data_IF_105744293390
#
_entry.id   IF_105744293390
#
_cell.length_a   1.000
_cell.length_b   1.000
_cell.length_c   1.000
_cell.angle_alpha   90.00
_cell.angle_beta   90.00
_cell.angle_gamma   90.00
#
_symmetry.space_group_name_H-M   'P 1'
#
loop_
_entity.id
_entity.type
_entity.pdbx_description
1 polymer ?
#
# COMPACT_ATOMS: atom_id res chain seq x y z
N UNK A 1 -68.15 -34.44 -31.55
CA UNK A 1 -67.98 -35.33 -30.14
C UNK A 1 -68.06 -34.62 -28.73
N UNK A 2 -68.52 -34.17 -28.10
CA UNK A 2 -69.50 -34.52 -27.18
C UNK A 2 -70.32 -33.70 -27.47
N UNK A 3 -71.62 -33.76 -27.06
CA UNK A 3 -72.72 -33.44 -26.17
C UNK A 3 -72.40 -33.77 -25.10
N UNK A 4 -72.96 -32.98 -23.47
CA UNK A 4 -74.14 -33.73 -22.82
C UNK A 4 -74.16 -32.60 -21.96
N UNK A 5 -75.39 -31.89 -22.04
CA UNK A 5 -76.59 -32.59 -21.25
C UNK A 5 -76.95 -32.11 -19.86
N UNK A 6 -77.40 -31.76 -19.22
CA UNK A 6 -78.25 -31.37 -18.09
C UNK A 6 -78.81 -30.39 -17.69
N UNK A 7 -80.27 -30.29 -17.40
CA UNK A 7 -81.68 -31.21 -16.75
C UNK A 7 -82.60 -29.94 -16.85
N UNK A 8 -83.72 -30.79 -17.72
CA UNK A 8 -85.25 -30.03 -17.36
C UNK A 8 -85.24 -30.46 -15.82
N UNK A 9 -85.97 -29.52 -15.10
CA UNK A 9 -86.65 -30.06 -13.99
C UNK A 9 -87.58 -28.98 -14.04
N UNK A 10 -88.76 -29.32 -14.62
CA UNK A 10 -89.97 -29.57 -14.39
C UNK A 10 -90.32 -28.88 -12.87
N UNK A 11 -91.35 -28.05 -13.45
CA UNK A 11 -93.15 -27.29 -12.22
C UNK A 11 -94.01 -27.34 -12.85
N UNK A 12 -94.70 -28.30 -13.74
CA UNK A 12 -96.09 -28.68 -13.84
C UNK A 12 -96.56 -29.40 -12.56
N UNK A 13 -97.67 -29.17 -12.10
CA UNK A 13 -98.05 -30.14 -10.98
C UNK A 13 -98.23 -29.62 -9.47
N UNK A 14 -99.03 -28.16 -9.29
CA UNK A 14 -99.78 -28.30 -8.20
C UNK A 14 -101.20 -28.09 -8.99
N UNK A 15 -102.55 -28.54 -8.86
CA UNK A 15 -103.01 -30.29 -8.49
C UNK A 15 -104.59 -29.79 -8.13
N UNK A 16 -104.82 -30.59 -8.83
CA UNK A 16 -106.51 -30.92 -9.30
C UNK A 16 -107.15 -31.30 -8.51
N UNK A 17 -108.14 -29.71 -7.93
CA UNK A 17 -109.54 -30.65 -6.61
C UNK A 17 -110.60 -30.13 -7.60
N UNK A 18 -111.46 -31.09 -7.53
CA UNK A 18 -112.49 -31.58 -8.40
C UNK A 18 -113.98 -30.96 -8.15
N UNK A 19 -115.14 -30.97 -8.73
CA UNK A 19 -116.67 -30.86 -8.85
C UNK A 19 -117.47 -30.96 -7.38
N UNK A 20 -118.68 -30.35 -6.99
CA UNK A 20 -119.72 -30.15 -8.47
C UNK A 20 -120.95 -29.12 -7.86
N UNK A 21 -121.70 -29.05 -8.84
CA UNK A 21 -122.95 -28.31 -8.58
C UNK A 21 -123.73 -27.51 -7.73
N UNK A 22 -123.77 -26.17 -8.24
CA UNK A 22 -125.35 -25.74 -8.40
C UNK A 22 -125.10 -23.97 -8.51
N UNK A 23 -126.37 -23.54 -8.87
CA UNK A 23 -126.81 -22.31 -9.61
C UNK A 23 -127.28 -21.15 -8.35
N UNK A 24 -126.70 -20.17 -8.37
CA UNK A 24 -127.08 -18.69 -8.16
C UNK A 24 -125.94 -17.61 -9.00
N UNK A 25 -126.59 -16.56 -9.34
CA UNK A 25 -125.58 -15.42 -9.61
C UNK A 25 -125.14 -14.91 -8.66
N UNK A 26 -123.84 -14.48 -9.28
CA UNK A 26 -122.41 -13.60 -9.03
C UNK A 26 -122.63 -12.37 -9.82
N UNK A 27 -123.12 -11.18 -9.66
CA UNK A 27 -123.41 -10.11 -10.18
C UNK A 27 -122.17 -9.45 -11.44
N UNK A 28 -122.01 -8.87 -12.50
CA UNK A 28 -121.32 -8.06 -12.43
C UNK A 28 -119.99 -6.90 -12.45
N UNK A 29 -120.21 -6.75 -11.27
CA UNK A 29 -119.17 -5.35 -10.13
C UNK A 29 -118.26 -6.65 -9.61
N UNK A 30 -118.18 -7.86 -8.97
CA UNK A 30 -117.21 -8.04 -8.03
C UNK A 30 -115.95 -8.69 -9.36
N UNK A 31 -115.83 -8.47 -10.49
CA UNK A 31 -115.43 -9.21 -11.00
C UNK A 31 -114.18 -8.00 -12.04
N UNK A 32 -114.79 -7.12 -12.26
CA UNK A 32 -114.20 -5.69 -12.72
C UNK A 32 -113.59 -5.10 -11.74
N UNK A 33 -113.55 -5.44 -10.26
CA UNK A 33 -112.53 -4.96 -9.27
C UNK A 33 -111.76 -5.52 -8.87
N UNK A 34 -111.99 -6.88 -8.94
CA UNK A 34 -110.39 -8.15 -9.03
C UNK A 34 -109.52 -8.31 -10.47
N UNK A 35 -110.01 -7.85 -11.22
CA UNK A 35 -108.78 -7.29 -12.30
C UNK A 35 -108.11 -6.16 -12.50
N UNK A 36 -108.85 -5.10 -12.03
CA UNK A 36 -108.42 -3.47 -11.92
C UNK A 36 -107.14 -3.89 -10.47
N UNK A 37 -108.10 -4.61 -9.30
CA UNK A 37 -106.75 -4.72 -8.51
C UNK A 37 -105.38 -6.07 -8.58
N UNK A 38 -105.76 -6.81 -9.55
CA UNK A 38 -104.62 -7.66 -10.27
C UNK A 38 -104.34 -6.93 -11.44
N UNK A 39 -104.57 -6.04 -12.56
CA UNK A 39 -103.77 -5.26 -12.81
C UNK A 39 -102.56 -4.20 -12.09
N UNK A 40 -103.25 -4.04 -11.36
CA UNK A 40 -102.79 -2.70 -10.19
C UNK A 40 -101.28 -3.67 -9.91
N UNK A 41 -101.68 -4.91 -8.80
CA UNK A 41 -100.41 -5.53 -8.64
C UNK A 41 -99.38 -5.71 -9.74
N UNK A 42 -99.89 -6.27 -10.85
CA UNK A 42 -98.78 -6.36 -11.94
C UNK A 42 -98.04 -4.99 -12.14
N UNK A 43 -98.67 -3.99 -11.95
CA UNK A 43 -97.92 -2.54 -12.36
C UNK A 43 -96.98 -2.73 -11.49
N UNK A 44 -97.40 -2.48 -9.73
CA UNK A 44 -96.41 -2.50 -8.62
C UNK A 44 -95.51 -3.72 -8.86
N UNK A 45 -95.59 -4.79 -9.20
CA UNK A 45 -94.76 -5.95 -9.31
C UNK A 45 -93.69 -5.45 -10.38
N UNK A 46 -94.11 -4.95 -11.84
CA UNK A 46 -93.52 -4.10 -12.92
C UNK A 46 -92.53 -2.79 -12.31
N UNK A 47 -92.63 -2.08 -11.74
CA UNK A 47 -92.69 -0.89 -10.82
C UNK A 47 -91.32 -1.51 -10.07
N UNK A 48 -91.58 -2.43 -8.86
CA UNK A 48 -90.55 -3.25 -8.21
C UNK A 48 -89.48 -3.72 -8.88
N UNK A 49 -89.56 -4.48 -10.01
CA UNK A 49 -88.93 -5.11 -10.83
C UNK A 49 -87.91 -4.00 -11.59
N UNK A 50 -88.61 -2.81 -11.82
CA UNK A 50 -87.40 -2.40 -12.42
C UNK A 50 -86.80 -1.91 -11.70
N UNK A 51 -87.42 -1.25 -10.32
CA UNK A 51 -86.27 -1.15 -9.47
C UNK A 51 -85.06 -1.30 -9.00
N UNK A 52 -85.53 -3.21 -8.90
CA UNK A 52 -84.59 -4.28 -8.43
C UNK A 52 -83.01 -4.23 -9.41
N UNK A 53 -84.08 -3.75 -10.59
CA UNK A 53 -82.87 -4.07 -11.81
C UNK A 53 -82.17 -2.61 -11.75
N UNK A 54 -82.40 -1.48 -11.71
CA UNK A 54 -82.03 0.12 -11.38
C UNK A 54 -80.88 -0.31 -10.39
N UNK A 55 -81.17 -1.02 -9.13
CA UNK A 55 -80.03 -1.04 -7.83
C UNK A 55 -79.53 -1.88 -8.30
N UNK A 56 -79.82 -2.97 -8.77
CA UNK A 56 -78.63 -4.08 -9.10
C UNK A 56 -77.54 -2.85 -9.95
N UNK A 57 -78.42 -2.54 -11.40
CA UNK A 57 -77.01 -2.03 -12.28
C UNK A 57 -76.07 -0.91 -11.60
N UNK A 58 -76.87 0.01 -10.66
CA UNK A 58 -76.09 0.50 -9.54
C UNK A 58 -74.65 -0.12 -8.81
N UNK A 59 -75.43 -1.20 -8.19
CA UNK A 59 -74.16 -2.28 -7.33
C UNK A 59 -73.22 -2.23 -8.31
N UNK A 60 -73.86 -3.15 -9.64
CA UNK A 60 -72.53 -3.32 -10.58
C UNK A 60 -71.32 -2.08 -10.72
N UNK A 61 -72.02 -1.06 -11.02
CA UNK A 61 -71.07 0.20 -11.67
C UNK A 61 -70.46 -0.02 -10.52
N UNK A 62 -70.79 0.39 -8.85
CA UNK A 62 -69.67 0.38 -8.01
C UNK A 62 -69.19 -0.32 -7.95
N UNK A 63 -69.49 -1.93 -7.86
CA UNK A 63 -68.33 -3.12 -7.65
C UNK A 63 -67.45 -3.06 -9.21
N UNK A 64 -68.03 -2.48 -10.38
CA UNK A 64 -66.68 -2.53 -11.06
C UNK A 64 -65.45 -1.37 -10.72
N UNK A 65 -66.51 0.16 -10.39
CA UNK A 65 -65.44 1.74 -10.00
C UNK A 65 -64.45 0.64 -8.39
N UNK A 66 -64.81 0.13 -7.38
CA UNK A 66 -64.38 -0.34 -6.64
C UNK A 66 -63.01 -1.22 -7.21
N UNK A 67 -63.38 -2.18 -7.69
CA UNK A 67 -62.59 -3.13 -8.70
C UNK A 67 -61.43 -2.49 -9.14
N UNK A 68 -61.71 -1.29 -10.16
CA UNK A 68 -60.56 -0.79 -10.94
C UNK A 68 -59.67 0.23 -9.81
N UNK A 69 -60.62 0.92 -8.73
CA UNK A 69 -59.61 0.96 -7.49
C UNK A 69 -58.74 0.41 -7.09
N UNK A 70 -59.24 -0.53 -6.38
CA UNK A 70 -58.09 -1.86 -5.76
C UNK A 70 -57.18 -2.32 -6.63
N UNK A 71 -57.38 -2.37 -8.10
CA UNK A 71 -56.44 -2.59 -8.62
C UNK A 71 -55.10 -1.39 -9.09
N UNK A 72 -55.58 -0.44 -8.93
CA UNK A 72 -54.97 1.00 -9.34
C UNK A 72 -53.92 1.18 -8.00
N UNK A 73 -54.69 0.46 -6.98
CA UNK A 73 -53.53 0.79 -5.15
C UNK A 73 -52.86 -0.01 -4.92
N UNK A 74 -53.11 -1.74 -6.01
CA UNK A 74 -52.68 -3.02 -5.95
C UNK A 74 -51.24 -2.51 -6.76
N UNK A 75 -51.59 -1.86 -8.27
CA UNK A 75 -50.36 -1.36 -8.64
C UNK A 75 -49.54 -0.40 -8.28
N UNK A 76 -50.01 0.50 -7.22
CA UNK A 76 -49.48 1.43 -6.93
C UNK A 76 -48.09 1.23 -5.86
N UNK A 77 -48.99 0.31 -5.48
CA UNK A 77 -47.95 -0.56 -4.06
C UNK A 77 -46.83 -1.42 -4.31
N UNK A 78 -47.38 -1.85 -5.61
CA UNK A 78 -45.98 -3.21 -5.66
C UNK A 78 -45.23 -1.80 -6.86
N UNK A 79 -45.54 -0.55 -7.35
CA UNK A 79 -44.55 0.42 -7.99
C UNK A 79 -43.87 0.82 -6.83
N UNK A 80 -44.04 0.98 -5.96
CA UNK A 80 -44.00 1.89 -4.12
C UNK A 80 -42.65 1.00 -3.68
N UNK A 81 -43.39 -0.36 -3.79
CA UNK A 81 -42.37 -1.69 -3.09
C UNK A 81 -40.88 -1.94 -4.59
N UNK A 82 -41.62 -1.94 -5.43
CA UNK A 82 -39.70 -1.97 -6.58
C UNK A 82 -39.34 -0.46 -6.15
N UNK A 83 -39.76 0.73 -6.00
CA UNK A 83 -38.90 1.67 -5.88
C UNK A 83 -38.03 1.71 -4.70
N UNK A 84 -38.55 1.34 -3.58
CA UNK A 84 -38.14 0.88 -2.15
C UNK A 84 -36.63 -0.14 -2.59
N UNK A 85 -36.90 -0.89 -3.01
CA UNK A 85 -36.13 -2.14 -3.26
C UNK A 85 -34.65 -1.58 -4.00
N UNK A 86 -35.09 -0.62 -5.10
CA UNK A 86 -34.18 -0.21 -5.86
C UNK A 86 -32.84 0.68 -5.02
N UNK A 87 -34.22 1.39 -3.94
CA UNK A 87 -33.36 2.92 -3.98
C UNK A 87 -32.39 2.28 -2.28
N UNK A 88 -33.09 1.09 -1.60
CA UNK A 88 -32.19 0.01 -0.98
C UNK A 88 -31.13 -0.35 -1.50
N UNK A 89 -30.88 -0.97 -2.52
CA UNK A 89 -29.74 -1.78 -3.17
C UNK A 89 -28.57 -0.53 -3.75
N UNK A 90 -29.06 0.44 -3.85
CA UNK A 90 -28.45 2.05 -4.05
C UNK A 90 -27.68 2.58 -2.99
N UNK A 91 -28.54 2.60 -1.58
CA UNK A 91 -27.87 2.65 -0.44
C UNK A 91 -26.63 1.72 -0.51
N UNK A 92 -26.80 0.52 -0.71
CA UNK A 92 -26.10 -0.97 0.40
C UNK A 92 -24.95 -0.62 -0.90
N UNK A 93 -25.15 -0.03 -2.21
CA UNK A 93 -23.55 0.14 -3.14
C UNK A 93 -23.01 1.23 -2.65
N UNK A 94 -23.68 2.23 -2.61
CA UNK A 94 -23.23 3.19 -2.21
C UNK A 94 -22.15 3.47 -0.58
N UNK A 95 -23.26 2.77 0.39
CA UNK A 95 -22.07 2.05 1.81
C UNK A 95 -21.28 1.36 1.56
N UNK A 96 -21.01 0.79 0.31
CA UNK A 96 -19.95 -0.68 0.17
C UNK A 96 -18.85 0.05 -0.35
N UNK A 97 -19.19 1.12 -1.00
CA UNK A 97 -18.21 2.33 -1.95
C UNK A 97 -17.21 2.85 -1.33
N UNK A 98 -17.94 3.76 -0.46
CA UNK A 98 -17.81 4.43 0.56
C UNK A 98 -16.49 3.67 1.62
N UNK A 99 -17.34 2.53 1.89
CA UNK A 99 -16.12 1.49 3.24
C UNK A 99 -14.84 0.96 2.09
N UNK A 100 -15.03 0.88 0.85
CA UNK A 100 -13.74 0.42 0.16
C UNK A 100 -12.32 1.54 -0.03
N UNK A 101 -13.54 2.48 -0.37
CA UNK A 101 -12.77 3.72 -0.24
C UNK A 101 -12.33 3.87 0.87
N UNK A 102 -12.69 4.09 2.35
CA UNK A 102 -11.90 4.34 3.34
C UNK A 102 -11.06 3.19 3.63
N UNK A 103 -11.10 2.45 2.88
CA UNK A 103 -10.00 1.23 3.40
C UNK A 103 -8.76 1.40 1.99
N UNK A 104 -8.66 1.36 1.03
CA UNK A 104 -7.59 2.04 0.09
C UNK A 104 -7.17 3.32 0.65
N UNK A 105 -8.01 4.60 1.13
CA UNK A 105 -7.18 5.49 1.90
C UNK A 105 -6.19 5.14 2.92
N UNK A 106 -6.82 4.02 4.26
CA UNK A 106 -6.19 3.81 4.92
C UNK A 106 -4.63 2.91 4.40
N UNK A 107 -4.78 2.16 3.77
CA UNK A 107 -4.00 0.99 2.82
C UNK A 107 -2.58 2.09 2.51
N UNK A 108 -3.20 3.20 1.37
CA UNK A 108 -2.66 4.30 1.05
C UNK A 108 -1.54 4.34 2.63
N UNK A 109 -2.15 5.22 3.11
CA UNK A 109 -1.72 6.17 4.37
C UNK A 109 -0.25 5.04 4.77
N UNK A 110 -0.53 3.72 4.88
CA UNK A 110 0.41 2.32 5.74
C UNK A 110 1.31 2.53 4.92
N UNK A 111 0.84 2.60 3.12
CA UNK A 111 2.34 1.93 2.06
C UNK A 111 2.82 3.60 2.14
N UNK A 112 2.81 4.80 2.70
CA UNK A 112 3.09 5.98 2.16
C UNK A 112 4.19 5.72 3.57
N UNK A 113 3.66 5.38 4.20
CA UNK A 113 4.79 5.78 5.92
C UNK A 113 5.65 4.29 5.52
N UNK A 114 5.47 3.26 4.71
CA UNK A 114 6.73 2.30 4.81
C UNK A 114 7.65 3.16 3.84
N UNK A 115 6.95 3.85 2.72
CA UNK A 115 8.07 4.15 1.61
C UNK A 115 9.29 5.09 2.34
N UNK A 116 8.37 6.16 3.34
CA UNK A 116 8.72 7.17 4.00
C UNK A 116 10.00 6.88 5.00
N UNK A 117 9.64 5.65 5.83
CA UNK A 117 10.78 4.93 6.45
C UNK A 117 11.91 4.35 5.66
N UNK A 118 12.03 4.11 4.68
CA UNK A 118 13.24 3.06 3.79
C UNK A 118 13.73 4.15 3.10
N UNK A 119 13.03 5.56 2.75
CA UNK A 119 13.73 6.72 1.85
C UNK A 119 14.60 7.35 3.33
N UNK A 120 14.39 7.61 4.69
CA UNK A 120 14.75 7.96 5.38
C UNK A 120 16.25 7.38 5.70
N UNK A 121 15.86 5.40 5.60
CA UNK A 121 17.25 4.57 5.86
C UNK A 121 18.25 5.05 5.10
N UNK A 122 17.91 4.87 3.33
CA UNK A 122 18.58 5.64 2.35
C UNK A 122 19.56 6.73 2.61
N UNK A 123 18.57 8.11 2.74
CA UNK A 123 19.45 9.27 3.51
C UNK A 123 20.16 9.78 4.23
N UNK A 124 20.00 8.58 5.59
CA UNK A 124 21.01 8.35 6.63
C UNK A 124 22.69 7.48 5.66
N UNK A 125 22.14 6.08 4.73
CA UNK A 125 22.98 5.87 4.18
C UNK A 125 23.93 6.70 3.57
N UNK A 126 23.29 7.84 2.61
CA UNK A 126 24.05 8.93 1.79
C UNK A 126 24.58 9.82 2.73
N UNK A 127 24.15 10.00 3.80
CA UNK A 127 24.95 11.09 4.88
C UNK A 127 26.31 10.40 4.98
N UNK A 128 26.26 9.24 5.62
CA UNK A 128 27.23 8.46 5.98
C UNK A 128 28.47 7.79 5.19
N UNK A 129 27.73 8.07 3.58
CA UNK A 129 28.88 7.79 2.61
C UNK A 129 29.46 9.11 2.57
N UNK A 130 28.43 10.15 2.13
CA UNK A 130 29.56 11.81 2.25
C UNK A 130 30.41 11.99 2.73
N UNK A 131 30.48 11.44 4.37
CA UNK A 131 31.60 11.79 5.39
C UNK A 131 32.99 10.79 4.64
N UNK A 132 32.89 9.85 4.14
CA UNK A 132 34.18 9.26 3.55
C UNK A 132 34.64 9.75 2.24
N UNK A 133 36.09 9.96 2.02
CA UNK A 133 37.07 10.14 0.88
C UNK A 133 37.37 9.15 -0.30
N UNK A 134 36.36 7.66 -0.02
CA UNK A 134 36.99 6.75 -0.92
C UNK A 134 36.21 6.98 -2.48
N UNK A 135 36.44 7.44 -3.48
CA UNK A 135 35.45 8.05 -4.55
C UNK A 135 34.58 6.67 -5.63
N UNK A 136 35.60 5.87 -5.82
CA UNK A 136 35.16 5.05 -6.21
C UNK A 136 34.06 3.69 -5.48
N UNK A 137 34.83 3.51 -4.38
CA UNK A 137 33.26 2.51 -3.86
C UNK A 137 32.13 3.51 -3.08
N UNK A 138 32.17 4.63 -2.95
CA UNK A 138 31.52 6.00 -2.20
C UNK A 138 30.51 5.95 -3.70
N UNK A 139 31.06 6.03 -4.52
CA UNK A 139 30.15 6.68 -6.34
C UNK A 139 29.61 5.17 -6.63
N UNK A 140 29.79 4.14 -5.99
CA UNK A 140 29.44 2.71 -6.50
C UNK A 140 27.95 2.78 -5.10
N UNK A 141 28.40 3.30 -3.91
CA UNK A 141 26.93 3.39 -3.04
C UNK A 141 25.90 3.84 -3.58
N UNK A 142 26.61 5.62 -3.82
CA UNK A 142 25.34 6.68 -4.15
C UNK A 142 24.40 6.27 -5.20
N UNK A 143 25.52 5.84 -6.17
CA UNK A 143 24.37 5.57 -7.23
C UNK A 143 23.74 4.10 -7.16
N UNK A 144 23.87 3.11 -6.05
CA UNK A 144 22.65 2.31 -5.90
C UNK A 144 21.59 2.49 -4.97
N UNK A 145 22.16 3.60 -3.79
CA UNK A 145 21.37 4.42 -3.37
C UNK A 145 20.29 5.51 -3.90
N UNK A 146 20.91 6.04 -4.95
CA UNK A 146 20.09 6.93 -6.05
C UNK A 146 18.96 5.88 -7.10
N UNK A 147 19.45 4.42 -7.34
CA UNK A 147 18.91 3.87 -8.07
C UNK A 147 17.41 3.46 -6.87
N UNK A 148 17.72 3.20 -5.77
CA UNK A 148 16.54 2.66 -4.82
C UNK A 148 15.75 3.75 -4.42
N UNK A 149 16.57 5.22 -4.47
CA UNK A 149 15.41 6.46 -4.07
C UNK A 149 14.78 6.44 -5.06
N UNK A 150 15.11 6.19 -6.67
CA UNK A 150 14.25 6.67 -7.72
C UNK A 150 13.27 5.41 -7.78
N UNK A 151 13.47 4.24 -7.64
CA UNK A 151 12.05 3.01 -7.34
C UNK A 151 11.16 3.36 -6.41
N UNK A 152 11.58 3.76 -4.92
CA UNK A 152 10.91 4.20 -4.08
C UNK A 152 10.09 5.56 -4.15
N UNK A 153 10.55 6.52 -5.04
CA UNK A 153 9.56 7.45 -5.63
C UNK A 153 8.66 7.41 -6.50
N UNK A 154 8.74 6.36 -7.66
CA UNK A 154 7.99 5.67 -8.41
C UNK A 154 6.47 4.72 -7.92
N UNK A 155 7.15 3.28 -6.84
CA UNK A 155 6.04 3.84 -5.75
C UNK A 155 5.11 4.59 -5.09
N UNK A 156 5.88 5.49 -4.72
CA UNK A 156 4.84 6.82 -3.59
C UNK A 156 4.21 7.34 -4.83
N UNK A 157 4.70 7.29 -5.98
CA UNK A 157 3.55 8.13 -6.74
C UNK A 157 2.63 7.51 -7.85
N UNK A 158 2.84 6.02 -7.70
CA UNK A 158 1.73 5.40 -7.89
C UNK A 158 0.54 4.46 -6.09
N UNK A 159 1.16 4.77 -5.36
CA UNK A 159 0.66 5.00 -4.02
C UNK A 159 -0.76 5.72 -4.24
N UNK A 160 -0.21 7.33 -4.57
CA UNK A 160 -0.90 8.46 -4.83
C UNK A 160 -1.90 8.06 -5.70
N UNK A 161 -1.83 7.46 -6.94
CA UNK A 161 -2.46 7.38 -7.88
C UNK A 161 -3.22 6.55 -8.01
N UNK A 162 -3.58 5.40 -7.16
CA UNK A 162 -4.30 4.18 -6.69
C UNK A 162 -5.58 4.71 -6.56
N UNK A 163 -6.68 3.59 -7.40
CA UNK A 163 -7.87 4.25 -7.52
C UNK A 163 -8.81 3.11 -6.70
N UNK A 164 -8.12 2.17 -7.07
CA UNK A 164 -8.82 0.48 -6.56
C UNK A 164 -7.99 -0.55 -5.45
N UNK A 165 -8.56 -1.29 -4.84
CA UNK A 165 -7.84 -2.32 -3.70
C UNK A 165 -7.15 -3.05 -4.83
N UNK A 166 -7.21 -3.65 -5.95
CA UNK A 166 -6.87 -4.41 -6.63
C UNK A 166 -5.25 -3.57 -7.09
N UNK A 167 -4.79 -2.25 -7.47
CA UNK A 167 -4.06 -1.38 -7.54
C UNK A 167 -3.61 -1.38 -5.87
N UNK A 168 -3.95 -1.44 -4.70
CA UNK A 168 -3.24 -1.17 -3.59
C UNK A 168 -2.69 -2.60 -3.14
N UNK A 169 -3.20 -3.61 -3.31
CA UNK A 169 -2.84 -4.78 -3.17
C UNK A 169 -1.25 -5.67 -4.17
N UNK A 170 -1.16 -4.60 -5.44
CA UNK A 170 -0.20 -4.71 -6.05
C UNK A 170 0.97 -4.17 -5.47
N UNK A 171 0.79 -3.10 -5.48
CA UNK A 171 1.84 -2.14 -4.65
C UNK A 171 2.40 -2.54 -3.74
N UNK A 172 1.43 -3.11 -2.97
CA UNK A 172 1.53 -3.99 -1.32
C UNK A 172 2.98 -4.86 -1.76
N UNK A 173 2.41 -6.00 -2.57
CA UNK A 173 3.37 -6.94 -3.26
C UNK A 173 4.96 -6.65 -3.75
N UNK A 174 4.54 -5.22 -4.32
CA UNK A 174 5.80 -4.90 -5.15
C UNK A 174 6.79 -3.81 -3.98
N UNK A 175 6.32 -3.46 -3.34
CA UNK A 175 6.86 -2.65 -1.69
C UNK A 175 7.79 -3.63 -1.14
N UNK A 176 6.95 -4.81 -0.96
CA UNK A 176 7.43 -6.44 -0.17
C UNK A 176 8.70 -7.09 -0.70
N UNK A 177 8.33 -6.89 -2.06
CA UNK A 177 9.59 -7.16 -3.25
C UNK A 177 10.74 -6.66 -2.95
N UNK A 178 10.77 -5.52 -3.17
CA UNK A 178 11.21 -4.07 -3.28
C UNK A 178 12.14 -4.15 -1.57
N UNK A 179 11.04 -4.02 -0.63
CA UNK A 179 12.31 -4.51 0.98
C UNK A 179 12.73 -5.36 0.95
N UNK A 180 12.61 -7.32 0.38
CA UNK A 180 13.03 -7.85 0.92
C UNK A 180 14.77 -7.86 -0.23
N UNK A 181 15.09 -7.47 -0.78
CA UNK A 181 16.02 -6.83 -2.13
C UNK A 181 17.04 -5.73 -1.34
N UNK A 182 15.94 -4.98 -0.73
CA UNK A 182 16.72 -3.57 -0.11
C UNK A 182 17.43 -4.66 1.05
N UNK A 183 16.88 -5.39 2.02
CA UNK A 183 17.20 -5.70 3.01
C UNK A 183 18.91 -7.07 2.57
N UNK A 184 18.71 -7.19 1.39
CA UNK A 184 20.22 -8.40 0.83
C UNK A 184 20.98 -7.02 0.55
N UNK A 185 20.16 -5.95 -0.21
CA UNK A 185 21.28 -5.15 -0.64
C UNK A 185 21.91 -3.93 0.79
N UNK A 186 21.18 -3.89 1.82
CA UNK A 186 21.94 -3.49 2.94
C UNK A 186 23.23 -5.02 3.39
N UNK A 187 22.73 -5.27 3.45
CA UNK A 187 23.98 -6.47 4.25
C UNK A 187 25.47 -6.13 3.76
N UNK A 188 25.42 -6.27 2.09
CA UNK A 188 26.41 -5.89 1.04
C UNK A 188 26.74 -4.31 1.50
N UNK A 189 25.88 -3.17 1.36
CA UNK A 189 26.09 -2.00 1.24
C UNK A 189 26.22 -1.59 2.94
N UNK A 190 26.29 -2.04 3.97
CA UNK A 190 26.68 -2.22 5.11
C UNK A 190 27.99 -2.75 5.48
N UNK A 191 28.74 -3.81 5.07
CA UNK A 191 29.87 -4.18 4.49
C UNK A 191 31.20 -3.05 3.53
N UNK A 192 30.48 -2.77 2.63
CA UNK A 192 30.76 -1.77 2.33
C UNK A 192 31.10 -0.68 2.50
N UNK A 193 30.15 0.25 3.29
CA UNK A 193 30.29 0.97 4.54
C UNK A 193 31.94 1.13 5.45
N UNK A 194 31.34 -0.23 6.07
CA UNK A 194 32.25 -0.49 6.68
C UNK A 194 33.75 -0.83 6.32
N UNK A 195 33.90 -1.10 4.70
CA UNK A 195 35.51 -1.20 3.77
C UNK A 195 35.66 0.51 4.18
N UNK A 196 34.37 1.58 3.23
CA UNK A 196 34.91 2.67 3.51
C UNK A 196 35.55 3.43 4.34
N UNK A 197 34.97 2.79 5.86
CA UNK A 197 35.31 3.42 7.08
C UNK A 197 36.59 2.80 7.33
N UNK A 198 36.98 2.05 7.30
CA UNK A 198 38.37 1.31 7.28
C UNK A 198 39.55 2.28 6.49
N UNK A 199 39.28 2.22 5.25
CA UNK A 199 40.04 2.84 4.66
C UNK A 199 40.15 4.11 4.35
N UNK A 200 39.26 5.20 4.77
CA UNK A 200 39.23 6.85 5.86
C UNK A 200 40.38 6.51 6.94
N UNK A 201 40.96 5.05 8.20
CA UNK A 201 41.17 5.06 9.26
C UNK A 201 42.58 4.83 8.40
N UNK A 202 43.01 4.23 7.00
CA UNK A 202 43.96 3.99 6.98
C UNK A 202 44.98 5.19 6.10
N UNK A 203 43.94 5.58 5.16
CA UNK A 203 44.33 6.95 5.05
C UNK A 203 44.65 8.40 5.98
N UNK A 204 44.05 8.26 6.89
CA UNK A 204 44.17 9.08 8.15
C UNK A 204 45.67 8.80 8.78
N UNK A 205 45.49 7.37 9.15
CA UNK A 205 46.73 6.77 9.39
C UNK A 205 47.74 7.14 9.05
N UNK A 206 48.00 7.12 7.51
CA UNK A 206 49.18 7.43 6.68
C UNK A 206 49.33 9.07 6.50
N UNK A 207 48.39 9.89 6.43
CA UNK A 207 48.75 11.42 6.36
C UNK A 207 49.40 11.61 7.43
N UNK A 208 49.11 10.94 9.14
CA UNK A 208 49.19 11.90 10.38
C UNK A 208 50.40 11.31 10.57
N UNK A 209 50.81 9.52 10.42
CA UNK A 209 51.86 9.01 10.71
C UNK A 209 52.88 9.02 9.75
N UNK A 210 52.84 8.52 8.64
CA UNK A 210 53.44 8.32 7.42
C UNK A 210 54.28 9.65 7.01
N UNK A 211 53.55 10.53 6.68
CA UNK A 211 53.43 12.05 6.11
C UNK A 211 54.25 13.09 6.64
N UNK A 212 54.07 12.90 8.54
CA UNK A 212 54.99 13.45 9.73
C UNK A 212 56.10 12.96 9.46
N UNK A 213 56.17 11.58 9.37
CA UNK A 213 57.72 11.27 9.71
C UNK A 213 58.61 11.33 8.04
N UNK A 214 58.06 11.69 7.17
CA UNK A 214 58.47 12.00 5.97
C UNK A 214 58.98 13.54 5.49
N UNK A 215 58.18 14.21 6.28
CA UNK A 215 58.49 15.79 6.34
C UNK A 215 59.75 15.86 7.40
N UNK A 216 60.00 14.94 8.53
CA UNK A 216 60.94 15.04 9.59
C UNK A 216 62.32 14.97 8.68
N UNK A 217 62.14 13.71 8.01
CA UNK A 217 63.50 12.71 7.29
C UNK A 217 63.91 13.88 6.54
N UNK A 218 63.25 14.80 5.66
CA UNK A 218 63.54 15.68 5.09
C UNK A 218 63.94 17.26 5.86
N UNK A 219 63.48 17.77 6.77
CA UNK A 219 64.01 18.32 7.39
C UNK A 219 65.68 18.32 7.79
N UNK A 220 65.29 16.67 8.24
CA UNK A 220 66.86 16.32 9.08
C UNK A 220 68.01 16.08 7.96
N UNK A 221 67.57 15.71 6.25
CA UNK A 221 68.30 15.44 5.18
C UNK A 221 68.98 17.29 5.06
N UNK A 222 67.98 17.95 5.07
CA UNK A 222 68.18 19.55 4.76
C UNK A 222 69.22 19.88 6.05
N UNK A 223 69.38 19.88 7.17
CA UNK A 223 69.94 20.38 8.14
C UNK A 223 71.55 19.35 8.36
N UNK A 224 71.11 17.61 7.71
CA UNK A 224 72.68 17.72 7.76
C UNK A 224 73.33 17.86 6.25
N UNK A 225 72.90 18.35 5.76
CA UNK A 225 73.95 18.79 4.38
C UNK A 225 74.45 20.28 4.93
N UNK A 226 73.48 20.64 5.38
CA UNK A 226 74.30 22.49 5.94
C UNK A 226 75.39 22.12 6.57
N UNK A 227 75.33 21.14 7.65
CA UNK A 227 76.40 21.10 8.70
C UNK A 227 77.10 20.52 8.07
N UNK A 228 77.28 19.32 6.87
CA UNK A 228 78.28 19.02 6.27
C UNK A 228 79.28 19.58 5.67
N UNK A 229 78.37 21.19 4.79
CA UNK A 229 78.96 22.39 4.13
C UNK A 229 79.88 23.46 5.75
N UNK A 230 79.46 23.05 6.72
CA UNK A 230 80.26 23.76 7.45
C UNK A 230 81.51 22.82 8.02
N UNK A 231 81.40 22.13 7.68
CA UNK A 231 82.40 21.39 8.01
C UNK A 231 82.78 20.41 9.11
N UNK A 232 81.53 20.16 9.39
CA UNK A 232 81.38 18.89 10.54
C UNK A 232 80.85 17.43 10.12
N UNK A 233 81.87 16.65 10.57
CA UNK A 233 81.52 14.73 10.19
C UNK A 233 80.12 14.86 10.55
N UNK A 234 79.25 14.45 9.60
CA UNK A 234 77.47 13.89 9.82
C UNK A 234 77.62 12.51 9.29
N UNK A 235 78.43 11.63 8.83
CA UNK A 235 78.57 10.21 8.34
C UNK A 235 78.06 9.49 8.90
N UNK A 236 77.84 9.80 10.40
CA UNK A 236 76.83 8.31 10.77
C UNK A 236 75.96 8.69 10.93
N UNK A 237 75.32 10.33 11.20
CA UNK A 237 74.40 10.56 11.15
C UNK A 237 72.93 10.51 9.48
N UNK A 238 74.16 10.26 8.68
CA UNK A 238 73.43 9.61 7.05
C UNK A 238 73.30 8.90 7.13
N UNK A 239 74.39 7.70 7.21
CA UNK A 239 73.98 6.43 7.63
C UNK A 239 72.46 6.05 8.56
N UNK A 240 72.35 6.79 9.73
CA UNK A 240 71.14 6.44 10.28
C UNK A 240 69.87 6.43 9.75
N UNK A 241 70.03 8.20 8.97
CA UNK A 241 68.93 8.71 8.02
C UNK A 241 68.76 7.70 6.98
N UNK A 242 69.44 7.31 6.41
CA UNK A 242 69.40 6.25 5.42
C UNK A 242 68.61 5.00 5.44
N UNK A 243 68.77 4.44 7.44
CA UNK A 243 68.44 3.58 7.68
C UNK A 243 66.82 3.71 7.82
N UNK A 244 66.71 4.60 8.89
CA UNK A 244 65.33 5.59 9.06
C UNK A 244 64.44 5.58 7.45
N UNK A 245 64.73 6.13 6.53
CA UNK A 245 64.10 6.65 5.36
C UNK A 245 64.10 4.86 4.67
N UNK A 246 64.73 4.17 4.76
CA UNK A 246 64.55 2.25 4.58
C UNK A 246 63.35 1.95 5.01
N UNK A 247 63.14 2.11 6.55
CA UNK A 247 61.99 1.68 7.71
C UNK A 247 61.09 2.35 7.61
N UNK A 248 60.91 3.95 6.89
CA UNK A 248 59.71 4.04 5.97
C UNK A 248 59.22 3.63 5.56
N UNK A 249 59.62 3.56 4.46
CA UNK A 249 59.70 2.72 2.76
C UNK A 249 59.15 1.69 3.17
N UNK A 250 59.83 0.70 4.35
CA UNK A 250 58.56 -0.50 4.53
C UNK A 250 57.40 -0.42 4.98
N UNK A 251 57.28 0.99 5.92
CA UNK A 251 55.61 1.34 6.38
C UNK A 251 54.84 1.72 5.71
N UNK A 252 55.26 2.63 4.61
CA UNK A 252 54.59 2.55 3.56
C UNK A 252 54.25 1.57 2.54
N UNK A 253 55.24 0.64 2.24
CA UNK A 253 55.04 -0.47 1.61
C UNK A 253 53.96 -1.75 2.57
N UNK A 254 53.68 -1.71 3.74
CA UNK A 254 53.01 -2.10 4.62
C UNK A 254 51.77 -1.11 4.67
N UNK A 255 51.54 -0.58 4.20
CA UNK A 255 50.25 0.36 4.36
C UNK A 255 49.69 0.39 3.32
N UNK A 256 50.39 0.36 1.76
CA UNK A 256 49.90 0.08 0.99
C UNK A 256 49.16 -1.29 0.47
N UNK A 257 49.87 -2.44 0.81
CA UNK A 257 49.66 -3.89 1.40
C UNK A 257 47.78 -3.78 1.94
N UNK A 258 48.20 -3.04 3.33
CA UNK A 258 47.13 -3.46 3.93
C UNK A 258 45.50 -2.48 3.50
N UNK A 259 45.64 -1.47 2.64
CA UNK A 259 45.08 -1.00 1.60
C UNK A 259 44.52 -2.05 0.88
N UNK A 260 45.09 -2.32 -0.03
CA UNK A 260 45.12 -3.34 -1.02
C UNK A 260 43.99 -4.54 -0.88
N UNK A 261 44.52 -5.06 0.28
CA UNK A 261 44.08 -6.31 1.62
C UNK A 261 42.56 -6.01 1.72
N UNK A 262 42.32 -4.60 2.24
CA UNK A 262 41.47 -4.03 2.66
C UNK A 262 40.13 -4.08 1.38
N UNK A 263 40.60 -3.15 0.18
CA UNK A 263 39.74 -3.11 -0.74
C UNK A 263 39.68 -4.67 -1.49
N UNK A 264 40.50 -5.81 -1.47
CA UNK A 264 39.82 -6.84 -1.92
C UNK A 264 39.31 -7.77 -1.48
N UNK A 265 38.70 -7.13 -0.07
CA UNK A 265 37.74 -7.86 0.74
C UNK A 265 35.85 -7.67 0.64
N UNK A 266 35.12 -8.86 0.45
CA UNK A 266 34.16 -8.39 -0.11
C UNK A 266 32.93 -8.47 1.18
N UNK A 267 34.07 -8.89 2.47
CA UNK A 267 32.64 -8.51 3.44
C UNK A 267 34.06 -8.43 5.05
N UNK A 268 33.71 -7.46 5.68
CA UNK A 268 34.46 -6.91 6.85
C UNK A 268 33.58 -7.36 7.96
N UNK A 269 34.26 -8.60 8.55
CA UNK A 269 33.90 -9.36 9.26
C UNK A 269 34.73 -9.31 10.66
N UNK A 270 34.38 -9.43 11.66
CA UNK A 270 35.44 -9.43 13.01
C UNK A 270 36.32 -9.96 12.90
N UNK A 271 36.83 -11.38 12.66
CA UNK A 271 38.23 -11.59 12.11
C UNK A 271 39.25 -10.57 11.89
N UNK A 272 38.40 -10.22 10.53
CA UNK A 272 38.99 -9.10 8.87
C UNK A 272 39.71 -7.76 10.17
N UNK A 273 38.71 -7.44 11.12
CA UNK A 273 38.86 -6.04 11.86
C UNK A 273 40.05 -6.19 12.95
N UNK A 274 40.13 -7.82 13.36
CA UNK A 274 41.21 -7.62 14.25
C UNK A 274 42.25 -7.80 13.53
N UNK A 275 42.82 -8.45 12.11
CA UNK A 275 43.97 -8.29 11.13
C UNK A 275 44.04 -7.43 10.81
N UNK A 276 43.20 -6.31 10.56
CA UNK A 276 43.58 -4.82 10.05
C UNK A 276 44.06 -3.94 11.64
N UNK A 277 43.70 -4.05 12.60
CA UNK A 277 44.08 -3.79 13.93
C UNK A 277 45.55 -3.57 14.39
N UNK A 278 45.40 -5.47 13.96
CA UNK A 278 47.02 -5.56 13.99
C UNK A 278 48.34 -5.25 13.15
N UNK A 279 47.77 -5.71 11.77
CA UNK A 279 48.44 -5.25 10.88
C UNK A 279 48.80 -3.16 11.24
N UNK A 280 47.75 -2.61 11.33
CA UNK A 280 48.11 -1.13 11.71
C UNK A 280 48.60 -0.89 12.93
N UNK A 281 49.12 -2.07 13.87
CA UNK A 281 49.70 -2.16 15.29
C UNK A 281 51.48 -2.25 14.97
N UNK A 282 51.73 -3.27 13.78
CA UNK A 282 52.51 -3.22 13.80
C UNK A 282 53.32 -2.60 12.99
N UNK A 283 52.59 -1.32 11.57
CA UNK A 283 52.91 -0.35 10.89
C UNK A 283 53.27 0.56 11.99
N UNK A 284 52.35 0.61 13.18
CA UNK A 284 52.72 1.85 14.24
C UNK A 284 53.96 1.64 14.91
N UNK A 285 54.49 0.37 15.01
CA UNK A 285 55.99 -0.12 15.91
C UNK A 285 56.89 0.34 14.78
N UNK A 286 56.94 -0.12 13.78
CA UNK A 286 57.91 0.44 12.79
C UNK A 286 58.23 2.20 12.43
N UNK A 287 57.25 2.52 12.62
CA UNK A 287 57.34 4.37 13.01
C UNK A 287 58.22 4.42 14.04
N UNK A 288 57.37 4.00 15.57
CA UNK A 288 58.11 4.17 16.18
C UNK A 288 59.68 4.03 16.37
N UNK A 289 60.27 3.12 15.56
CA UNK A 289 61.86 2.97 15.43
C UNK A 289 62.46 3.99 14.31
N UNK A 290 61.49 4.43 13.72
CA UNK A 290 62.09 5.09 12.50
C UNK A 290 61.92 6.62 13.62
N UNK A 291 61.29 6.62 14.48
CA UNK A 291 61.61 8.19 15.01
C UNK A 291 61.99 8.10 16.39
N UNK A 292 62.21 6.61 16.74
CA UNK A 292 63.83 6.32 17.67
C UNK A 292 65.28 6.55 16.64
N UNK A 293 65.39 6.42 15.48
CA UNK A 293 66.36 6.93 14.59
C UNK A 293 66.53 8.35 14.73
N UNK A 294 65.24 8.96 14.11
CA UNK A 294 65.53 10.64 14.22
C UNK A 294 65.90 10.84 15.62
N UNK A 295 65.66 10.48 16.43
CA UNK A 295 66.35 11.00 18.06
C UNK A 295 67.59 10.80 18.13
N UNK A 296 68.07 9.24 17.61
CA UNK A 296 69.28 9.42 17.73
C UNK A 296 70.36 10.07 16.77
N UNK A 297 69.77 10.69 15.53
CA UNK A 297 70.33 11.42 14.70
C UNK A 297 70.25 12.80 15.19
N UNK A 298 69.04 13.44 16.41
CA UNK A 298 69.61 14.40 17.00
C UNK A 298 70.46 14.36 17.88
N UNK A 299 70.73 13.67 18.55
CA UNK A 299 71.98 13.43 19.92
C UNK A 299 73.00 13.19 19.54
N UNK A 300 73.37 12.51 17.99
CA UNK A 300 74.69 12.68 17.92
C UNK A 300 74.91 14.11 16.96
N UNK A 301 74.03 15.01 16.26
CA UNK A 301 73.85 16.17 15.69
C UNK A 301 74.44 17.03 16.99
N UNK A 302 73.61 17.15 18.14
CA UNK A 302 74.07 17.75 19.40
C UNK A 302 75.04 17.61 19.51
N UNK A 303 76.30 16.30 20.25
CA UNK A 303 77.07 15.86 20.06
C UNK A 303 78.55 16.81 19.12
N UNK A 304 78.07 16.92 18.09
CA UNK A 304 79.08 17.69 16.95
C UNK A 304 78.86 19.39 17.22
N UNK A 305 77.85 19.86 17.91
CA UNK A 305 77.86 21.68 18.25
C UNK A 305 79.00 21.33 19.02
#
# INVERSE_FOLDING_TARGET
>A
MKKTTLSLISLAMLGSLIAPFATSAATEPEISDARRAYNAELKARADKLKDMRHEFLLQQQERYKQMQLDRREDAAEKQERQENMIQERRETAVEKQAREEKYVTTQKTLLLQTVDTLVSYLEQMTARANELDNGEIKTRILNKIQSHTSTLAAIRLRIANASSLEDIRAIALELKNFRAEMQRVSVEETASLRQLTVLGYIDRFEQKFIGKADVRADLIADALADLKQNGKNVDVAQELLAAGQERLSVARAKVADLRNRVNGMDNLEGANIVSIRASLSDIHNELKNVYDIFRQIAEHVNALE
#
